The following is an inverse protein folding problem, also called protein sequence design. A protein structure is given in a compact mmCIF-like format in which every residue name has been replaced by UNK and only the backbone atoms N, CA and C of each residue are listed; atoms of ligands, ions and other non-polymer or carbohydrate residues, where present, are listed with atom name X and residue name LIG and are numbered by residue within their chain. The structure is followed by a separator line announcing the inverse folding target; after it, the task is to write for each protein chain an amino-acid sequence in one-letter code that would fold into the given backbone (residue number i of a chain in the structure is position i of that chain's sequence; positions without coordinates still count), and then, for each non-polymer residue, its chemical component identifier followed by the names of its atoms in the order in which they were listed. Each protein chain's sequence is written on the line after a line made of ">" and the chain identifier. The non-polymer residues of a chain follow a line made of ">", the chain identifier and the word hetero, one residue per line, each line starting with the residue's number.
data_IF_584407590077
#
_entry.id   IF_584407590077
#
_cell.length_a   1.000
_cell.length_b   1.000
_cell.length_c   1.000
_cell.angle_alpha   90.00
_cell.angle_beta   90.00
_cell.angle_gamma   90.00
#
_symmetry.space_group_name_H-M   'P 1'
#
loop_
_entity.id
_entity.type
_entity.pdbx_description
1 polymer ?
#
# COMPACT_ATOMS: atom_id res chain seq x y z
N UNK A 1 9.50 3.50 -19.62
CA UNK A 1 9.85 4.30 -18.70
C UNK A 1 11.37 5.08 -19.38
N UNK A 2 10.83 5.94 -20.40
CA UNK A 2 12.24 7.52 -19.77
C UNK A 2 12.37 8.39 -19.17
N UNK A 3 13.21 8.67 -18.22
CA UNK A 3 12.95 10.20 -17.24
C UNK A 3 12.91 11.23 -18.29
N UNK A 4 12.22 12.01 -18.11
CA UNK A 4 12.40 13.39 -18.57
C UNK A 4 12.17 14.94 -17.75
N UNK A 5 12.31 14.26 -16.17
CA UNK A 5 12.48 15.47 -15.02
C UNK A 5 13.07 14.83 -13.81
N UNK A 6 13.65 15.23 -12.67
CA UNK A 6 13.31 14.97 -11.85
C UNK A 6 14.15 15.92 -10.73
N UNK A 7 13.13 16.00 -9.57
CA UNK A 7 13.01 16.54 -8.53
C UNK A 7 13.61 16.46 -7.41
N UNK A 8 14.75 17.20 -6.45
CA UNK A 8 15.17 16.81 -5.32
C UNK A 8 14.41 18.09 -4.35
N UNK A 9 13.76 17.13 -3.22
CA UNK A 9 13.39 17.74 -2.21
C UNK A 9 14.15 17.55 -0.93
N UNK A 10 14.51 18.23 -0.09
CA UNK A 10 14.69 17.92 1.31
C UNK A 10 13.51 17.60 2.26
N UNK A 11 13.81 17.05 2.83
CA UNK A 11 12.45 16.19 4.04
C UNK A 11 12.96 17.19 5.33
N UNK A 12 12.99 18.14 5.61
CA UNK A 12 12.92 18.91 6.98
C UNK A 12 11.51 18.46 8.45
N UNK A 13 10.64 17.19 7.96
CA UNK A 13 10.12 16.67 8.78
C UNK A 13 10.81 15.86 10.08
N UNK A 14 11.43 16.09 11.35
CA UNK A 14 11.81 15.43 12.06
C UNK A 14 13.11 14.16 12.26
N UNK A 15 13.06 13.79 10.94
CA UNK A 15 14.20 13.01 10.46
C UNK A 15 15.24 13.85 9.18
N UNK A 16 15.94 14.43 9.24
CA UNK A 16 16.50 14.97 8.27
C UNK A 16 16.40 13.73 6.90
N UNK A 17 16.63 13.94 5.85
CA UNK A 17 16.25 13.37 4.52
C UNK A 17 15.86 13.57 3.31
N UNK A 18 15.84 13.23 1.73
CA UNK A 18 15.97 13.53 0.33
C UNK A 18 14.83 13.08 0.12
N UNK A 19 14.03 13.42 -0.64
CA UNK A 19 12.43 12.56 -1.95
C UNK A 19 13.37 13.05 -3.14
N UNK A 20 13.44 11.94 -4.05
CA UNK A 20 14.42 12.51 -5.35
C UNK A 20 12.60 11.56 -6.05
N UNK A 21 11.91 12.69 -6.74
CA UNK A 21 11.07 12.66 -7.92
C UNK A 21 11.17 12.04 -8.91
N UNK A 22 11.55 11.23 -9.88
CA UNK A 22 11.46 10.96 -10.95
C UNK A 22 9.86 10.81 -11.89
N UNK A 23 10.25 11.87 -13.02
CA UNK A 23 8.89 12.08 -13.89
C UNK A 23 9.59 11.58 -15.12
N UNK A 24 8.51 10.27 -15.74
CA UNK A 24 8.63 9.59 -16.94
C UNK A 24 7.74 9.91 -18.43
N UNK A 25 8.48 9.87 -19.22
CA UNK A 25 7.76 10.51 -20.77
C UNK A 25 6.12 10.02 -20.55
N UNK A 26 5.76 8.77 -20.15
CA UNK A 26 4.22 8.29 -19.78
C UNK A 26 3.53 9.00 -18.84
N UNK A 27 3.86 9.89 -18.00
CA UNK A 27 3.52 10.33 -16.98
C UNK A 27 3.34 9.94 -15.47
N UNK A 28 4.28 8.54 -15.42
CA UNK A 28 4.66 8.24 -14.19
C UNK A 28 5.74 8.60 -13.70
N UNK A 29 5.05 8.74 -12.00
CA UNK A 29 5.95 9.41 -11.10
C UNK A 29 6.40 8.29 -10.17
N UNK A 30 7.82 8.13 -10.30
CA UNK A 30 8.67 7.29 -8.79
C UNK A 30 9.57 8.56 -8.09
N UNK A 31 8.95 8.11 -6.92
CA UNK A 31 9.24 9.08 -5.49
C UNK A 31 10.23 7.80 -5.09
N UNK A 32 11.46 8.26 -4.71
CA UNK A 32 12.45 7.48 -3.88
C UNK A 32 12.60 8.28 -2.58
N UNK A 33 12.42 7.78 -1.63
CA UNK A 33 12.66 8.63 0.23
C UNK A 33 13.52 7.83 0.49
N UNK A 34 14.55 8.76 1.23
CA UNK A 34 15.58 8.18 1.43
C UNK A 34 15.81 9.09 3.31
N UNK A 35 15.85 8.36 4.07
CA UNK A 35 15.75 8.96 5.24
C UNK A 35 17.69 9.31 5.80
N UNK A 36 17.70 9.85 6.39
CA UNK A 36 19.46 10.17 7.00
C UNK A 36 19.63 9.17 7.76
N UNK A 37 20.60 8.21 7.81
CA UNK A 37 21.16 6.71 8.72
C UNK A 37 22.36 7.11 9.47
N UNK A 38 22.86 6.58 10.04
CA UNK A 38 23.86 6.68 11.39
C UNK A 38 25.22 6.75 10.28
N UNK A 39 24.79 6.10 8.78
CA UNK A 39 26.23 5.70 8.27
C UNK A 39 26.44 6.50 7.32
N UNK A 40 26.42 8.00 6.92
CA UNK A 40 26.98 8.47 6.40
C UNK A 40 25.95 9.83 6.02
N UNK A 41 26.23 11.38 5.56
CA UNK A 41 25.56 12.17 4.79
C UNK A 41 25.04 11.63 3.60
N UNK A 42 23.63 11.40 3.54
CA UNK A 42 22.68 12.05 2.74
C UNK A 42 22.94 13.63 2.60
N UNK A 43 23.43 13.94 1.15
CA UNK A 43 23.66 15.27 0.37
C UNK A 43 22.31 15.50 -0.92
N UNK A 44 22.14 16.70 -1.42
CA UNK A 44 21.37 16.83 -2.83
C UNK A 44 22.39 16.27 -3.18
N UNK A 45 23.95 16.37 -3.28
CA UNK A 45 24.73 16.27 -4.85
C UNK A 45 24.59 14.61 -4.97
N UNK A 46 24.76 13.93 -3.72
CA UNK A 46 24.83 12.26 -3.10
C UNK A 46 23.08 11.72 -3.65
N UNK A 47 21.88 12.33 -2.88
CA UNK A 47 20.46 11.65 -3.18
C UNK A 47 20.54 11.24 -4.15
N UNK A 48 21.02 12.10 -5.43
CA UNK A 48 20.13 11.49 -7.11
C UNK A 48 20.91 10.01 -7.08
N UNK A 49 22.44 9.79 -6.79
CA UNK A 49 22.95 8.43 -7.15
C UNK A 49 22.56 7.83 -6.38
N UNK A 50 22.26 7.98 -5.04
CA UNK A 50 21.98 6.81 -4.03
C UNK A 50 20.54 6.42 -4.39
N UNK A 51 19.41 7.48 -4.98
CA UNK A 51 18.03 6.95 -5.73
C UNK A 51 18.21 6.21 -6.77
N UNK A 52 18.89 6.52 -7.93
CA UNK A 52 19.64 5.70 -8.94
C UNK A 52 19.58 4.32 -8.31
N UNK A 53 20.41 4.10 -7.84
CA UNK A 53 21.71 2.69 -7.20
C UNK A 53 20.14 2.11 -6.62
N UNK A 54 19.09 2.82 -5.53
CA UNK A 54 18.23 1.88 -5.21
C UNK A 54 17.21 1.31 -6.39
N UNK A 55 17.27 1.86 -7.42
CA UNK A 55 16.00 1.61 -8.35
C UNK A 55 16.41 0.83 -9.31
N UNK A 56 17.25 1.10 -9.09
CA UNK A 56 18.57 -0.59 -10.14
C UNK A 56 18.46 -2.10 -9.25
N UNK A 57 18.53 -1.50 -7.79
CA UNK A 57 18.52 -2.74 -6.44
C UNK A 57 17.02 -3.57 -6.47
N UNK A 58 16.02 -2.11 -6.88
CA UNK A 58 14.36 -2.70 -6.99
C UNK A 58 13.89 -2.92 -8.11
N UNK A 59 14.90 -2.72 -9.02
CA UNK A 59 14.45 -3.55 -10.56
C UNK A 59 14.64 -4.75 -10.83
N UNK A 60 16.18 -5.32 -9.81
CA UNK A 60 17.06 -6.22 -10.40
C UNK A 60 16.41 -7.26 -8.89
N UNK A 61 15.18 -6.42 -7.87
CA UNK A 61 14.47 -7.75 -7.16
C UNK A 61 13.34 -8.34 -8.15
N UNK A 62 13.52 -9.47 -9.12
CA UNK A 62 12.87 -10.26 -9.31
C UNK A 62 11.88 -10.75 -8.75
N UNK A 63 10.13 -10.09 -8.66
CA UNK A 63 9.27 -10.37 -7.86
C UNK A 63 9.14 -11.27 -6.82
N UNK A 64 10.10 -11.38 -5.92
CA UNK A 64 10.06 -12.49 -4.92
C UNK A 64 9.88 -11.34 -3.37
N UNK A 65 9.14 -10.22 -3.36
CA UNK A 65 9.30 -9.16 -2.04
C UNK A 65 7.78 -9.14 -1.87
N UNK A 66 6.84 -10.21 -2.05
CA UNK A 66 5.76 -10.84 -1.59
C UNK A 66 5.80 -12.05 -1.40
N UNK A 67 6.50 -12.23 -1.00
CA UNK A 67 6.19 -14.02 0.10
C UNK A 67 7.44 -13.33 1.65
N UNK A 68 6.99 -13.27 2.57
CA UNK A 68 5.36 -13.50 2.61
C UNK A 68 5.38 -15.17 2.44
N UNK A 69 6.23 -15.86 2.96
CA UNK A 69 6.47 -17.22 2.99
C UNK A 69 6.77 -17.81 1.24
N UNK A 70 8.02 -18.12 0.98
CA UNK A 70 9.02 -18.56 0.77
C UNK A 70 9.11 -19.76 -0.83
N UNK A 71 9.67 -18.84 -1.57
CA UNK A 71 10.16 -20.31 -2.71
C UNK A 71 9.30 -20.30 -4.10
N UNK A 72 10.10 -19.62 -5.29
CA UNK A 72 10.25 -20.23 -6.55
C UNK A 72 11.03 -21.41 -7.17
N UNK A 73 10.99 -21.78 -7.73
CA UNK A 73 10.50 -21.69 -9.44
C UNK A 73 10.40 -22.73 -10.06
N UNK A 74 9.23 -23.31 -10.96
CA UNK A 74 9.43 -23.90 -12.39
C UNK A 74 7.97 -23.33 -13.33
N UNK A 75 8.17 -22.27 -14.27
CA UNK A 75 8.30 -22.93 -15.69
C UNK A 75 7.03 -23.72 -15.90
N UNK A 76 6.82 -23.12 -17.34
CA UNK A 76 5.87 -23.51 -18.04
C UNK A 76 4.54 -23.98 -18.21
N UNK A 77 3.56 -22.61 -18.63
CA UNK A 77 2.17 -23.56 -19.10
C UNK A 77 0.87 -22.80 -18.22
N UNK A 78 -0.14 -22.28 -18.88
CA UNK A 78 -1.39 -21.99 -18.92
C UNK A 78 -2.11 -22.13 -17.72
N UNK A 79 -3.41 -21.19 -18.24
CA UNK A 79 -4.21 -20.35 -17.13
C UNK A 79 -3.97 -20.09 -15.91
N UNK A 80 -3.61 -19.02 -15.46
CA UNK A 80 -4.03 -18.70 -14.26
C UNK A 80 -5.37 -18.17 -13.98
N UNK A 81 -6.15 -19.23 -13.54
CA UNK A 81 -6.99 -19.44 -12.92
C UNK A 81 -6.91 -18.56 -11.41
N UNK A 82 -7.45 -17.79 -11.39
CA UNK A 82 -7.01 -16.80 -9.73
C UNK A 82 -7.27 -17.81 -8.71
N UNK A 83 -6.41 -17.83 -7.81
CA UNK A 83 -5.73 -18.44 -6.48
C UNK A 83 -7.27 -18.51 -5.43
N UNK A 84 -8.20 -17.55 -5.95
CA UNK A 84 -9.09 -17.44 -5.36
C UNK A 84 -10.41 -18.85 -5.84
N UNK A 85 -10.17 -19.01 -6.62
CA UNK A 85 -10.85 -20.23 -7.67
C UNK A 85 -10.76 -21.38 -7.37
N UNK A 86 -9.11 -21.33 -6.81
CA UNK A 86 -8.43 -22.46 -6.40
C UNK A 86 -8.68 -23.00 -4.90
N UNK A 87 -8.60 -22.26 -4.20
CA UNK A 87 -8.75 -22.09 -2.51
C UNK A 87 -10.24 -22.87 -2.63
N UNK A 88 -11.32 -21.91 -3.03
CA UNK A 88 -12.40 -22.62 -3.41
C UNK A 88 -12.94 -24.13 -3.43
N UNK A 89 -12.05 -24.79 -4.66
CA UNK A 89 -11.59 -26.62 -4.81
C UNK A 89 -11.29 -26.87 -4.10
N UNK A 90 -10.00 -26.75 -2.92
CA UNK A 90 -9.12 -27.41 -2.58
C UNK A 90 -9.36 -27.84 -0.84
N UNK A 91 -10.29 -26.23 -0.26
CA UNK A 91 -10.85 -26.47 0.80
C UNK A 91 -12.18 -26.82 0.98
N UNK A 92 -12.23 -28.50 0.64
CA UNK A 92 -13.60 -29.26 1.16
C UNK A 92 -13.96 -29.66 2.27
N UNK A 93 -14.25 -28.58 3.04
CA UNK A 93 -14.59 -28.56 4.35
C UNK A 93 -15.81 -27.69 4.74
N UNK A 94 -17.20 -27.50 3.83
CA UNK A 94 -17.91 -26.78 3.87
C UNK A 94 -18.49 -26.87 5.69
N UNK A 95 -18.47 -27.47 6.67
CA UNK A 95 -18.53 -27.42 7.73
C UNK A 95 -17.53 -26.14 8.21
N UNK A 96 -16.44 -26.18 8.38
CA UNK A 96 -15.62 -25.19 8.41
C UNK A 96 -15.80 -23.75 7.95
N UNK A 97 -16.06 -23.56 6.93
CA UNK A 97 -16.58 -22.01 6.23
C UNK A 97 -17.69 -21.66 6.43
N UNK A 98 -18.95 -22.78 7.31
CA UNK A 98 -20.29 -22.38 7.78
C UNK A 98 -19.98 -21.77 8.70
N UNK A 99 -19.05 -22.41 10.18
CA UNK A 99 -18.91 -21.51 11.07
C UNK A 99 -17.84 -20.30 11.09
N UNK A 100 -17.03 -20.39 10.02
CA UNK A 100 -16.16 -18.63 10.01
C UNK A 100 -17.26 -17.70 9.57
N UNK A 101 -18.24 -18.03 9.03
CA UNK A 101 -19.80 -17.08 8.04
C UNK A 101 -20.24 -17.13 8.78
N UNK A 102 -20.77 -17.74 9.94
CA UNK A 102 -21.51 -17.48 11.52
C UNK A 102 -20.99 -16.60 12.16
N UNK A 103 -19.88 -16.74 12.93
CA UNK A 103 -18.97 -16.24 13.67
C UNK A 103 -18.88 -14.48 13.55
N UNK A 104 -18.61 -14.84 11.49
CA UNK A 104 -18.38 -13.07 11.29
C UNK A 104 -19.22 -12.28 10.98
N UNK A 105 -20.98 -13.07 11.30
CA UNK A 105 -22.14 -12.43 11.53
C UNK A 105 -22.86 -11.88 12.43
N UNK A 106 -22.20 -12.72 13.59
CA UNK A 106 -22.93 -12.71 15.11
C UNK A 106 -21.82 -11.22 15.34
N UNK A 107 -20.71 -10.74 15.11
CA UNK A 107 -20.45 -10.06 15.41
C UNK A 107 -20.30 -8.43 15.19
N UNK A 108 -21.33 -9.06 13.58
CA UNK A 108 -21.38 -7.23 12.57
C UNK A 108 -23.03 -7.04 12.94
N UNK A 109 -23.93 -7.59 14.02
CA UNK A 109 -25.17 -7.40 14.66
C UNK A 109 -25.11 -6.32 16.01
N UNK A 110 -24.21 -5.08 16.45
CA UNK A 110 -25.03 -4.44 17.23
C UNK A 110 -26.86 -5.11 17.41
N UNK A 111 -26.70 -4.92 18.61
CA UNK A 111 -28.74 -5.56 18.47
C UNK A 111 -29.51 -4.19 18.10
N UNK A 112 -28.98 -3.22 17.11
CA UNK A 112 -29.98 -2.35 17.22
C UNK A 112 -28.94 -1.39 15.80
N UNK A 113 -29.62 -1.24 14.77
CA UNK A 113 -29.44 -0.21 13.57
C UNK A 113 -29.47 0.99 14.38
N UNK A 114 -27.95 1.61 13.98
CA UNK A 114 -27.72 2.92 14.60
C UNK A 114 -29.12 4.44 14.82
N UNK A 115 -29.56 4.19 15.82
CA UNK A 115 -30.37 5.18 16.31
C UNK A 115 -30.47 6.84 15.29
N UNK A 116 -31.39 6.15 14.14
CA UNK A 116 -31.96 7.94 13.35
C UNK A 116 -31.63 9.11 13.88
N UNK A 117 -30.71 9.46 13.80
CA UNK A 117 -30.80 11.66 14.00
C UNK A 117 -32.35 11.50 14.13
N UNK A 118 -32.53 12.24 14.99
CA UNK A 118 -34.17 13.33 14.88
C UNK A 118 -33.43 14.15 15.43
N UNK A 119 -33.16 15.43 14.55
CA UNK A 119 -32.69 16.97 14.85
C UNK A 119 -34.19 17.89 15.04
N UNK A 120 -33.83 18.17 16.51
CA UNK A 120 -35.31 19.15 16.70
C UNK A 120 -34.88 20.77 16.62
N UNK A 121 -34.81 21.64 16.06
CA UNK A 121 -34.63 22.92 15.99
C UNK A 121 -35.73 23.73 16.39
N UNK A 122 -35.18 24.33 17.67
CA UNK A 122 -36.70 24.82 18.48
C UNK A 122 -35.54 26.74 17.84
N UNK A 123 -36.17 27.39 17.23
CA UNK A 123 -35.69 28.49 16.65
C UNK A 123 -35.92 29.60 18.01
N UNK A 124 -35.04 29.93 18.55
CA UNK A 124 -34.69 31.17 19.22
C UNK A 124 -34.84 32.47 19.05
N UNK A 125 -36.05 33.25 19.24
CA UNK A 125 -36.81 34.06 19.46
C UNK A 125 -36.09 35.45 19.19
N UNK A 126 -35.65 36.17 18.13
CA UNK A 126 -34.65 37.26 18.20
C UNK A 126 -35.85 38.46 19.11
N UNK A 127 -35.18 39.09 20.31
CA UNK A 127 -35.56 40.68 20.71
C UNK A 127 -34.27 41.53 20.96
N UNK A 128 -34.66 42.73 20.58
CA UNK A 128 -34.39 43.92 20.83
C UNK A 128 -33.79 44.21 22.27
#
# INVERSE_FOLDING_TARGET
>A
MQIIDTQIHEDMGGVPGFTVEFVGDGGEVVSVRMKQGQSGELSRDNALEKARALLVQVGSFDGNTAKGHERAPSQDGDETVSDAVLSARRAQDESELESQVDEGLIDTFPASDPVSATYSSTAGANRH
#
